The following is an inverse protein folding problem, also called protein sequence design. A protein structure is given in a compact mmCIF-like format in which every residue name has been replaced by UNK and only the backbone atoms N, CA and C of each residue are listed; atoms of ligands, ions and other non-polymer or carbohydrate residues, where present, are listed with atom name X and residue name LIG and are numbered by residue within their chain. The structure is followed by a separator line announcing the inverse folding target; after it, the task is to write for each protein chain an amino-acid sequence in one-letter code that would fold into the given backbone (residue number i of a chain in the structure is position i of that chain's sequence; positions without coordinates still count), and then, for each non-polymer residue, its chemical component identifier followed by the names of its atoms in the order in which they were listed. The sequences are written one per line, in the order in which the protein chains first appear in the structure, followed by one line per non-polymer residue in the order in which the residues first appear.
data_IF_936887161388
#
_entry.id   IF_936887161388
#
_cell.length_a   1.000
_cell.length_b   1.000
_cell.length_c   1.000
_cell.angle_alpha   90.00
_cell.angle_beta   90.00
_cell.angle_gamma   90.00
#
_symmetry.space_group_name_H-M   'P 1'
#
loop_
_entity.id
_entity.type
_entity.pdbx_description
1 polymer ?
#
# COMPACT_ATOMS: atom_id res chain seq x y z
N UNK A 1 -18.27 7.73 -13.60
CA UNK A 1 -17.43 6.99 -12.16
C UNK A 1 -18.20 5.48 -12.54
N UNK A 2 -16.95 4.42 -12.60
CA UNK A 2 -17.13 3.40 -12.97
C UNK A 2 -17.92 2.83 -11.49
N UNK A 3 -18.08 2.96 -11.01
CA UNK A 3 -18.19 2.30 -9.57
C UNK A 3 -19.86 2.66 -9.87
N UNK A 4 -20.48 3.75 -10.45
CA UNK A 4 -21.80 4.07 -10.21
C UNK A 4 -22.85 2.92 -10.80
N UNK A 5 -21.95 2.41 -12.05
CA UNK A 5 -22.66 1.14 -12.81
C UNK A 5 -23.08 -0.06 -11.95
N UNK A 6 -22.25 -0.33 -10.91
CA UNK A 6 -22.84 -1.05 -9.78
C UNK A 6 -23.58 -0.60 -8.78
N UNK A 7 -23.32 0.47 -8.31
CA UNK A 7 -24.30 1.07 -7.29
C UNK A 7 -25.37 1.23 -7.45
N UNK A 8 -25.99 1.82 -8.85
CA UNK A 8 -27.28 1.91 -9.34
C UNK A 8 -28.05 0.54 -9.06
N UNK A 9 -27.63 -0.72 -10.08
CA UNK A 9 -28.47 -1.68 -9.64
C UNK A 9 -28.76 -2.08 -8.17
N UNK A 10 -27.58 -2.26 -7.58
CA UNK A 10 -27.72 -2.57 -6.22
C UNK A 10 -28.62 -1.61 -5.21
N UNK A 11 -29.01 -0.46 -5.94
CA UNK A 11 -30.02 0.62 -4.93
C UNK A 11 -31.28 0.33 -5.26
N UNK A 12 -31.37 -0.13 -6.55
CA UNK A 12 -32.76 -0.51 -6.79
C UNK A 12 -33.41 -1.71 -5.98
N UNK A 13 -32.10 -2.24 -5.16
CA UNK A 13 -32.82 -4.14 -4.45
C UNK A 13 -32.66 -3.55 -3.58
N UNK A 14 -31.42 -2.76 -2.92
CA UNK A 14 -31.04 -2.41 -1.28
C UNK A 14 -31.86 -1.12 -1.02
N UNK A 15 -31.31 -0.59 0.05
CA UNK A 15 -31.07 0.64 0.33
C UNK A 15 -29.94 1.04 0.93
N UNK A 16 -29.51 2.54 0.69
CA UNK A 16 -28.59 2.62 0.87
C UNK A 16 -27.40 2.38 1.87
N UNK A 17 -28.16 2.49 3.55
CA UNK A 17 -27.48 1.87 4.68
C UNK A 17 -27.54 0.54 4.85
N UNK A 18 -28.33 -0.41 3.81
CA UNK A 18 -27.75 -1.74 4.30
C UNK A 18 -26.69 -2.21 2.93
N UNK A 19 -26.43 -1.65 1.84
CA UNK A 19 -24.93 -1.72 0.93
C UNK A 19 -23.78 -1.17 1.82
N UNK A 20 -24.30 -0.14 2.72
CA UNK A 20 -22.72 0.38 3.31
C UNK A 20 -22.54 -0.79 4.56
N UNK A 21 -23.48 -1.46 5.10
CA UNK A 21 -23.39 -2.44 6.20
C UNK A 21 -22.99 -3.74 5.35
N UNK A 22 -22.79 -4.17 4.38
CA UNK A 22 -22.49 -5.14 3.74
C UNK A 22 -21.45 -4.80 3.62
N UNK A 23 -21.18 -3.98 2.74
CA UNK A 23 -19.80 -3.48 2.44
C UNK A 23 -18.37 -3.52 3.72
N UNK A 24 -18.92 -2.59 4.77
CA UNK A 24 -18.78 -2.40 5.86
C UNK A 24 -18.36 -4.17 6.36
N UNK A 25 -19.26 -4.76 6.49
CA UNK A 25 -18.60 -6.19 6.94
C UNK A 25 -17.66 -6.70 6.31
N UNK A 26 -18.27 -7.11 5.11
CA UNK A 26 -16.53 -7.49 3.78
C UNK A 26 -15.61 -6.92 4.09
N UNK A 27 -15.53 -5.87 4.38
CA UNK A 27 -14.49 -5.28 4.61
C UNK A 27 -13.79 -6.01 5.83
N UNK A 28 -13.67 -5.96 7.12
CA UNK A 28 -13.80 -6.42 8.39
C UNK A 28 -13.56 -8.03 8.16
N UNK A 29 -14.03 -8.26 7.09
CA UNK A 29 -13.81 -9.62 6.93
C UNK A 29 -12.30 -10.06 6.23
N UNK A 30 -12.53 -9.13 5.35
CA UNK A 30 -11.32 -8.88 4.33
C UNK A 30 -9.91 -8.74 5.46
N UNK A 31 -10.26 -7.78 6.25
CA UNK A 31 -8.99 -7.39 7.33
C UNK A 31 -8.64 -8.28 8.45
N UNK A 32 -10.01 -9.06 8.97
CA UNK A 32 -9.29 -10.42 9.55
C UNK A 32 -8.68 -11.43 8.62
N UNK A 33 -8.58 -11.95 7.25
CA UNK A 33 -7.71 -12.42 6.66
C UNK A 33 -6.42 -11.54 6.27
N UNK A 34 -6.58 -10.88 5.80
CA UNK A 34 -5.45 -10.07 5.36
C UNK A 34 -4.14 -10.22 6.60
N UNK A 35 -4.52 -10.06 7.90
CA UNK A 35 -3.70 -10.47 9.14
C UNK A 35 -3.31 -11.72 9.12
N UNK A 36 -3.82 -12.97 8.91
CA UNK A 36 -3.58 -13.87 8.20
C UNK A 36 -2.88 -14.22 7.32
N UNK A 37 -2.81 -13.46 6.18
CA UNK A 37 -2.22 -13.67 5.04
C UNK A 37 -0.50 -12.82 5.42
N UNK A 38 -0.79 -11.65 6.17
CA UNK A 38 0.79 -11.22 6.23
C UNK A 38 1.63 -11.95 7.25
N UNK A 39 0.60 -12.49 8.15
CA UNK A 39 1.60 -13.64 9.40
C UNK A 39 2.26 -14.52 8.71
N UNK A 40 1.31 -15.30 7.80
CA UNK A 40 1.82 -16.56 6.97
C UNK A 40 2.82 -16.05 6.10
N UNK A 41 3.30 -14.57 5.42
CA UNK A 41 4.10 -14.36 4.18
C UNK A 41 5.07 -14.29 4.85
N UNK A 42 5.02 -13.66 6.39
CA UNK A 42 6.53 -12.77 6.84
C UNK A 42 6.73 -13.87 8.18
N UNK A 43 6.16 -14.63 8.42
CA UNK A 43 6.63 -15.61 9.68
C UNK A 43 6.56 -14.93 10.96
N UNK A 44 5.97 -13.64 10.57
CA UNK A 44 6.31 -12.91 11.99
C UNK A 44 5.11 -12.10 12.38
N UNK A 45 4.90 -12.94 13.83
CA UNK A 45 4.21 -11.56 14.86
C UNK A 45 3.67 -10.33 14.45
N UNK A 46 4.94 -9.50 15.44
CA UNK A 46 5.31 -8.67 15.60
C UNK A 46 4.86 -7.82 14.26
N UNK A 47 5.39 -8.23 13.19
CA UNK A 47 5.46 -7.18 12.18
C UNK A 47 3.49 -7.43 11.40
N UNK A 48 3.06 -8.72 11.58
CA UNK A 48 1.36 -8.41 11.65
C UNK A 48 0.80 -7.71 12.57
N UNK A 49 1.22 -7.45 14.04
CA UNK A 49 0.72 -6.53 14.95
C UNK A 49 0.88 -5.39 14.41
N UNK A 50 2.04 -4.83 13.95
CA UNK A 50 2.26 -3.47 13.21
C UNK A 50 1.75 -3.18 12.52
N UNK A 51 1.36 -4.20 11.23
CA UNK A 51 0.07 -4.25 10.26
C UNK A 51 -0.87 -4.11 11.01
N UNK A 52 -1.85 -4.30 11.91
CA UNK A 52 -2.88 -3.89 12.79
C UNK A 52 -2.83 -2.49 13.31
N UNK A 53 -1.69 -2.01 13.72
CA UNK A 53 -1.82 -0.87 14.28
C UNK A 53 -1.89 0.03 13.42
N UNK A 54 -1.40 -0.01 12.24
CA UNK A 54 -1.00 1.15 10.72
C UNK A 54 -2.63 1.04 10.52
N UNK A 55 -3.69 -0.16 10.65
CA UNK A 55 -4.52 0.37 9.48
C UNK A 55 -5.36 0.88 10.69
N UNK A 56 -5.71 0.84 12.27
CA UNK A 56 -6.29 1.17 13.03
C UNK A 56 -6.16 2.80 13.43
N UNK A 57 -4.57 3.24 13.04
CA UNK A 57 -3.84 4.70 13.29
C UNK A 57 -4.93 5.23 12.17
N UNK A 58 -5.30 4.87 10.79
CA UNK A 58 -5.95 5.35 10.01
C UNK A 58 -7.79 5.50 10.43
N UNK A 59 -8.03 5.22 11.36
CA UNK A 59 -9.27 5.62 12.16
C UNK A 59 -10.17 4.55 11.24
N UNK A 60 -10.30 3.37 11.25
CA UNK A 60 -10.94 2.25 10.73
C UNK A 60 -12.87 2.64 10.54
N UNK A 61 -13.39 3.30 11.64
CA UNK A 61 -14.96 3.60 11.82
C UNK A 61 -14.82 4.78 10.51
N UNK A 62 -14.13 5.84 10.28
CA UNK A 62 -14.22 6.67 9.14
C UNK A 62 -13.45 6.00 7.61
N UNK A 63 -13.02 5.12 7.44
CA UNK A 63 -12.88 4.19 6.48
C UNK A 63 -14.28 3.63 6.30
N UNK A 64 -14.94 2.72 7.05
CA UNK A 64 -16.34 1.83 7.02
C UNK A 64 -17.49 2.96 6.76
N UNK A 65 -17.33 4.58 6.94
CA UNK A 65 -18.27 5.37 6.63
C UNK A 65 -18.49 5.88 5.37
N UNK A 66 -17.57 5.58 4.39
CA UNK A 66 -17.53 6.02 3.05
C UNK A 66 -16.90 4.60 1.97
N UNK A 67 -18.28 5.15 1.14
CA UNK A 67 -18.05 3.84 -0.10
C UNK A 67 -16.81 4.65 -0.90
N UNK A 68 -16.26 5.27 -0.99
CA UNK A 68 -14.97 6.04 -1.95
C UNK A 68 -13.87 5.58 -0.77
N UNK A 69 -13.55 5.70 0.28
CA UNK A 69 -12.41 4.66 1.12
C UNK A 69 -12.26 3.22 1.11
N UNK A 70 -14.15 2.52 1.04
CA UNK A 70 -14.00 1.05 1.44
C UNK A 70 -13.36 0.46 0.28
N UNK A 71 -13.56 1.25 -0.54
CA UNK A 71 -13.51 0.33 -1.94
C UNK A 71 -11.75 0.23 -2.42
N UNK A 72 -10.78 1.30 -2.25
CA UNK A 72 -9.28 1.35 -2.12
C UNK A 72 -9.14 0.61 -0.83
N UNK A 73 -9.53 0.31 0.41
CA UNK A 73 -9.08 -0.96 1.61
C UNK A 73 -9.71 -2.10 1.00
N UNK A 74 -10.84 -1.96 0.29
CA UNK A 74 -11.21 -3.09 -0.45
C UNK A 74 -10.23 -3.90 -0.96
N UNK A 75 -9.47 -3.13 -1.84
CA UNK A 75 -8.46 -3.62 -3.11
C UNK A 75 -7.08 -3.87 -2.65
N UNK A 76 -6.85 -2.83 -1.63
CA UNK A 76 -5.42 -2.90 -1.02
C UNK A 76 -5.47 -4.52 0.02
N UNK A 77 -6.78 -4.92 0.85
CA UNK A 77 -6.64 -6.25 1.59
C UNK A 77 -6.52 -7.55 0.26
N UNK A 78 -7.25 -7.23 -0.89
CA UNK A 78 -7.47 -8.24 -1.83
C UNK A 78 -5.87 -7.99 -1.89
N UNK A 79 -5.56 -7.40 -2.76
CA UNK A 79 -3.56 -7.02 -2.89
C UNK A 79 -3.46 -7.84 -1.94
N UNK A 80 -2.81 -7.49 -0.95
CA UNK A 80 -2.25 -8.43 0.60
C UNK A 80 -2.80 -9.70 0.25
N UNK A 81 -3.87 -10.42 0.38
CA UNK A 81 -4.15 -11.80 0.27
C UNK A 81 -3.86 -12.33 -0.96
N UNK A 82 -3.43 -11.87 -2.20
CA UNK A 82 -2.95 -12.41 -3.43
C UNK A 82 -1.83 -12.46 -3.09
N UNK A 83 -0.90 -11.57 -2.55
CA UNK A 83 0.68 -11.60 -2.26
C UNK A 83 1.48 -13.16 -2.06
N UNK A 84 0.88 -13.94 -1.17
CA UNK A 84 1.43 -15.73 -1.29
C UNK A 84 1.68 -16.29 -2.97
N UNK A 85 0.04 -15.78 -3.04
CA UNK A 85 -0.10 -16.67 -4.76
C UNK A 85 0.56 -16.19 -5.19
N UNK A 86 0.91 -15.00 -5.82
CA UNK A 86 1.89 -13.78 -6.64
C UNK A 86 3.14 -14.53 -6.22
N UNK A 87 3.60 -14.51 -5.46
CA UNK A 87 5.10 -15.70 -4.66
C UNK A 87 5.30 -16.70 -5.18
N UNK A 88 4.67 -17.67 -5.10
CA UNK A 88 4.44 -18.64 -5.56
C UNK A 88 4.35 -18.91 -6.79
N UNK A 89 3.46 -18.23 -7.54
CA UNK A 89 3.34 -18.37 -8.99
C UNK A 89 4.56 -17.39 -9.83
N UNK A 90 5.74 -16.46 -9.45
CA UNK A 90 6.65 -16.00 -9.76
C UNK A 90 7.61 -16.95 -10.75
N UNK A 91 8.02 -18.02 -10.07
CA UNK A 91 8.53 -19.30 -10.02
C UNK A 91 8.75 -19.99 -11.24
N UNK A 92 6.85 -19.65 -11.46
CA UNK A 92 6.72 -20.42 -13.02
C UNK A 92 6.48 -19.43 -14.44
N UNK A 93 5.99 -18.04 -13.81
CA UNK A 93 5.75 -17.03 -14.58
C UNK A 93 6.58 -15.97 -13.83
N UNK A 94 7.43 -15.99 -14.63
CA UNK A 94 8.36 -14.56 -14.02
C UNK A 94 7.41 -13.02 -14.14
N UNK A 95 6.20 -13.00 -14.99
CA UNK A 95 5.81 -12.01 -15.09
C UNK A 95 4.26 -11.60 -14.53
N UNK A 96 3.90 -12.11 -13.83
CA UNK A 96 2.95 -12.67 -12.64
C UNK A 96 2.78 -11.17 -11.83
N UNK A 97 4.34 -10.73 -11.21
CA UNK A 97 3.90 -9.43 -10.78
C UNK A 97 3.31 -8.38 -11.26
N UNK A 98 3.92 -8.35 -12.48
CA UNK A 98 3.49 -6.91 -13.36
C UNK A 98 2.19 -7.02 -13.33
N UNK A 99 1.67 -8.65 -14.13
CA UNK A 99 0.39 -8.59 -14.40
C UNK A 99 -0.70 -7.93 -13.20
N UNK A 100 -0.06 -8.80 -11.98
CA UNK A 100 -0.40 -8.24 -10.81
C UNK A 100 -0.82 -6.64 -10.59
N UNK A 101 -0.12 -6.35 -10.38
CA UNK A 101 0.40 -4.55 -9.82
C UNK A 101 -0.57 -3.89 -11.02
N UNK A 102 -0.28 -4.27 -12.78
CA UNK A 102 -1.41 -3.72 -13.89
C UNK A 102 -2.84 -3.61 -13.48
N UNK A 103 -3.03 -4.95 -13.03
CA UNK A 103 -4.83 -4.99 -12.58
C UNK A 103 -5.12 -4.32 -11.55
N UNK A 104 -4.34 -4.26 -10.47
CA UNK A 104 -4.28 -3.61 -9.30
C UNK A 104 -4.53 -2.07 -9.88
N UNK A 105 -3.57 -1.37 -10.46
CA UNK A 105 -3.22 0.25 -11.06
C UNK A 105 -5.06 -0.07 -11.46
N UNK A 106 -5.29 -0.60 -12.28
CA UNK A 106 -6.84 -0.11 -13.82
C UNK A 106 -7.84 -0.41 -12.92
N UNK A 107 -7.65 -1.11 -11.81
CA UNK A 107 -8.88 -1.60 -11.02
C UNK A 107 -8.85 -0.26 -9.72
N UNK A 108 -7.87 0.22 -9.42
CA UNK A 108 -7.81 1.09 -8.55
C UNK A 108 -8.39 2.49 -9.28
N UNK A 109 -7.91 2.96 -10.42
CA UNK A 109 -8.45 3.89 -11.17
C UNK A 109 -9.93 3.68 -11.25
N UNK A 110 -10.24 2.39 -11.91
CA UNK A 110 -11.82 2.22 -11.82
C UNK A 110 -12.89 2.65 -10.69
N UNK A 111 -12.20 2.29 -9.53
CA UNK A 111 -13.07 2.49 -8.11
C UNK A 111 -12.77 4.17 -7.35
N UNK A 112 -11.16 3.75 -7.40
CA UNK A 112 -10.73 5.06 -6.62
C UNK A 112 -12.23 6.61 -7.15
N UNK A 113 -11.49 7.51 -6.32
CA UNK A 113 -12.20 8.94 -6.60
C UNK A 113 -10.92 9.79 -6.06
N UNK A 114 -9.91 10.04 -6.72
CA UNK A 114 -8.17 10.32 -5.67
C UNK A 114 -8.35 10.45 -4.77
N UNK A 115 -8.45 9.47 -3.67
CA UNK A 115 -8.78 9.81 -2.38
C UNK A 115 -7.32 9.29 -1.52
N UNK A 116 -7.31 8.07 -1.56
CA UNK A 116 -5.79 7.25 -1.24
C UNK A 116 -5.36 5.88 -2.22
N UNK A 117 -5.40 6.49 -3.69
CA UNK A 117 -5.03 5.22 -4.64
C UNK A 117 -3.87 4.45 -4.17
N UNK A 118 -2.80 5.32 -3.55
CA UNK A 118 -1.34 4.99 -3.34
C UNK A 118 -1.68 3.22 -2.51
N UNK A 119 -2.62 3.50 -1.81
CA UNK A 119 -2.63 2.67 -0.70
C UNK A 119 -2.61 1.36 -1.47
N UNK A 120 -3.32 0.96 -2.24
CA UNK A 120 -3.74 0.28 -2.99
C UNK A 120 -2.74 -0.79 -3.92
N UNK A 121 -1.48 0.19 -4.50
CA UNK A 121 -0.07 -0.32 -4.73
C UNK A 121 0.81 -0.67 -3.34
N UNK A 122 0.83 0.19 -2.12
CA UNK A 122 2.03 0.58 -1.22
C UNK A 122 1.98 -0.60 -0.21
N UNK A 123 0.75 -1.06 0.17
CA UNK A 123 -0.04 -2.22 1.00
C UNK A 123 0.52 -3.79 0.32
N UNK A 124 0.34 -3.74 -0.87
CA UNK A 124 0.90 -5.34 -1.04
C UNK A 124 1.77 -5.48 -1.35
N UNK A 125 2.49 -3.80 -1.93
CA UNK A 125 4.21 -4.35 -2.33
C UNK A 125 4.90 -4.43 -1.14
N UNK A 126 4.51 -3.32 0.07
CA UNK A 126 5.57 -3.44 0.98
C UNK A 126 5.57 -5.44 1.90
N UNK A 127 4.15 -5.86 1.65
CA UNK A 127 4.27 -7.62 1.86
C UNK A 127 4.79 -8.03 0.73
N UNK A 128 4.78 -8.03 -0.32
CA UNK A 128 5.40 -8.78 -1.69
C UNK A 128 6.98 -8.50 -1.16
N UNK A 129 7.73 -7.10 -0.74
CA UNK A 129 9.10 -7.26 -0.24
C UNK A 129 9.60 -8.05 0.64
N UNK A 130 8.48 -7.87 2.22
CA UNK A 130 8.78 -8.72 3.05
C UNK A 130 8.45 -10.27 2.63
N UNK A 131 8.35 -10.73 1.44
CA UNK A 131 7.79 -11.83 1.72
C UNK A 131 9.12 -12.38 0.55
N UNK A 132 10.25 -11.42 -0.03
CA UNK A 132 11.02 -11.57 -0.84
C UNK A 132 12.32 -11.77 0.11
N UNK A 133 12.14 -10.87 1.63
CA UNK A 133 13.20 -10.76 2.44
C UNK A 133 12.67 -12.08 3.35
N UNK A 134 11.80 -12.33 3.00
CA UNK A 134 11.84 -13.64 4.15
C UNK A 134 12.03 -14.66 3.68
N UNK A 135 12.35 -15.51 2.42
CA UNK A 135 13.02 -16.28 1.91
C UNK A 135 14.68 -16.14 1.92
N UNK A 136 15.52 -17.11 0.82
CA UNK A 136 16.97 -16.63 1.24
C UNK A 136 17.63 -15.63 1.09
N UNK A 137 18.67 -15.48 2.43
CA UNK A 137 18.72 -14.30 2.51
C UNK A 137 20.43 -13.71 0.90
N UNK A 138 19.88 -14.77 -0.09
CA UNK A 138 20.68 -13.45 -1.36
C UNK A 138 19.96 -12.90 -2.27
N UNK A 139 18.65 -12.27 -1.84
CA UNK A 139 18.28 -11.10 -2.13
C UNK A 139 19.01 -9.74 -2.23
N UNK A 140 19.75 -9.04 -3.20
CA UNK A 140 19.83 -7.73 -3.08
C UNK A 140 19.34 -6.98 -3.18
N UNK A 141 19.50 -5.59 -2.65
CA UNK A 141 18.99 -4.29 -2.14
C UNK A 141 18.72 -3.60 -4.02
N UNK A 142 19.26 -4.10 -4.75
CA UNK A 142 18.66 -3.36 -5.72
C UNK A 142 17.73 -4.30 -6.68
N UNK A 143 17.60 -5.74 -6.64
CA UNK A 143 16.93 -6.26 -6.96
C UNK A 143 15.34 -5.80 -6.22
N UNK A 144 15.30 -5.85 -4.85
CA UNK A 144 13.92 -5.44 -4.40
C UNK A 144 13.81 -3.76 -4.66
N UNK A 145 14.62 -3.31 -5.05
CA UNK A 145 14.55 -1.73 -5.34
C UNK A 145 13.68 -1.67 -7.12
N UNK A 146 14.53 -2.80 -8.19
CA UNK A 146 13.39 -3.08 -9.41
C UNK A 146 12.73 -3.40 -9.09
N UNK A 147 12.06 -4.45 -8.27
CA UNK A 147 10.93 -5.05 -8.11
C UNK A 147 9.84 -3.65 -7.32
N UNK A 148 10.40 -2.94 -6.88
CA UNK A 148 9.67 -1.77 -6.38
C UNK A 148 9.54 -0.72 -7.69
N UNK A 149 10.70 -0.23 -8.58
CA UNK A 149 10.15 0.77 -9.19
C UNK A 149 9.39 0.12 -10.68
N UNK A 150 9.56 -1.32 -10.58
CA UNK A 150 9.11 -2.06 -11.91
C UNK A 150 7.09 -1.56 -11.61
N UNK A 151 7.20 -2.61 -10.42
CA UNK A 151 5.56 -2.45 -10.02
C UNK A 151 5.40 -1.28 -9.89
N UNK A 152 5.96 -0.12 -9.40
CA UNK A 152 5.49 1.48 -9.46
C UNK A 152 4.75 1.45 -10.73
N UNK A 153 5.65 1.82 -11.89
CA UNK A 153 5.70 1.96 -13.12
C UNK A 153 4.66 1.24 -13.83
N UNK A 154 4.44 -0.17 -13.46
CA UNK A 154 3.16 -0.38 -14.16
C UNK A 154 2.12 -0.62 -13.65
N UNK A 155 1.52 -0.27 -12.59
CA UNK A 155 0.63 0.01 -11.57
C UNK A 155 0.12 1.42 -12.13
N UNK A 156 1.27 2.55 -12.20
CA UNK A 156 0.82 3.94 -12.24
C UNK A 156 0.54 3.93 -14.37
N UNK A 157 0.95 3.05 -15.08
CA UNK A 157 0.78 2.74 -16.25
C UNK A 157 -0.88 2.37 -16.62
N UNK A 158 -1.15 1.50 -15.50
CA UNK A 158 -2.39 1.24 -15.88
C UNK A 158 -3.33 2.01 -15.34
N UNK A 159 -2.90 2.70 -14.05
CA UNK A 159 -4.30 3.41 -13.29
C UNK A 159 -3.83 4.85 -14.23
N UNK A 160 -3.30 5.47 -15.07
CA UNK A 160 -3.14 6.55 -16.03
C UNK A 160 -3.79 6.14 -17.05
N UNK A 161 -3.55 4.85 -17.81
CA UNK A 161 -3.76 4.18 -19.02
C UNK A 161 -5.65 4.23 -18.50
N UNK A 162 -6.19 3.83 -17.71
CA UNK A 162 -7.69 3.88 -17.36
C UNK A 162 -7.95 4.89 -17.04
N UNK A 163 -7.39 6.08 -16.71
CA UNK A 163 -7.88 7.54 -16.69
C UNK A 163 -7.87 8.13 -18.13
N UNK A 164 -6.80 8.32 -18.93
CA UNK A 164 -6.93 8.87 -20.08
C UNK A 164 -8.07 7.86 -20.80
N UNK A 165 -8.22 6.72 -21.17
CA UNK A 165 -9.34 5.80 -21.32
C UNK A 165 -10.67 6.57 -20.99
N UNK A 166 -11.01 7.04 -19.76
CA UNK A 166 -12.35 7.33 -19.87
C UNK A 166 -12.57 8.86 -20.14
N UNK A 167 -11.23 9.53 -20.05
CA UNK A 167 -11.59 11.16 -21.10
C UNK A 167 -11.92 10.76 -22.54
N UNK A 168 -11.57 9.72 -23.13
CA UNK A 168 -11.25 9.52 -24.33
C UNK A 168 -12.69 9.19 -24.92
N UNK A 169 -13.40 8.35 -24.13
CA UNK A 169 -14.48 7.55 -24.11
C UNK A 169 -15.90 8.93 -24.16
N UNK A 170 -15.52 9.66 -22.70
CA UNK A 170 -16.29 11.10 -22.58
C UNK A 170 -16.16 11.99 -23.83
N UNK A 171 -15.35 12.13 -24.29
CA UNK A 171 -14.91 12.91 -25.75
C UNK A 171 -15.56 12.40 -26.93
N UNK A 172 -15.41 10.79 -26.97
CA UNK A 172 -16.47 10.57 -27.90
C UNK A 172 -17.88 10.68 -27.72
N UNK A 173 -18.56 10.10 -26.58
CA UNK A 173 -19.45 10.52 -26.60
C UNK A 173 -20.19 11.62 -26.30
N UNK A 174 -19.27 12.74 -25.94
CA UNK A 174 -19.97 13.93 -25.97
C UNK A 174 -19.78 14.88 -27.49
N UNK A 175 -19.25 14.04 -29.03
CA UNK A 175 -18.76 14.86 -29.58
C UNK A 175 -18.32 16.16 -29.52
N UNK A 176 -16.97 15.78 -28.61
CA UNK A 176 -16.14 16.48 -28.46
C UNK A 176 -14.51 16.44 -28.30
N UNK A 177 -13.76 17.71 -28.45
CA UNK A 177 -12.48 17.07 -28.69
C UNK A 177 -11.65 16.81 -27.93
N UNK A 178 -10.77 16.18 -27.73
CA UNK A 178 -10.19 15.82 -27.01
C UNK A 178 -9.06 16.24 -25.77
N UNK A 179 -8.00 17.24 -26.50
CA UNK A 179 -7.50 18.02 -26.18
C UNK A 179 -8.23 19.52 -25.31
N UNK A 180 -8.96 19.66 -25.74
CA UNK A 180 -9.97 20.83 -24.70
C UNK A 180 -9.75 20.30 -23.04
N UNK A 181 -10.55 19.29 -23.39
CA UNK A 181 -11.09 18.33 -22.23
C UNK A 181 -9.89 18.00 -21.38
N UNK A 182 -8.94 17.36 -21.93
CA UNK A 182 -7.48 17.06 -21.13
C UNK A 182 -7.25 18.74 -20.49
N UNK A 183 -6.79 19.71 -21.03
CA UNK A 183 -6.27 20.85 -20.64
C UNK A 183 -7.10 21.55 -19.39
N UNK A 184 -8.28 21.09 -19.65
CA UNK A 184 -9.23 21.90 -18.82
C UNK A 184 -9.12 21.07 -17.24
N UNK A 185 -9.21 20.38 -17.45
CA UNK A 185 -8.92 18.65 -16.35
C UNK A 185 -7.26 19.22 -15.71
N UNK A 186 -6.23 19.31 -16.19
CA UNK A 186 -5.10 19.80 -16.18
C UNK A 186 -4.65 20.74 -15.54
N UNK A 187 -6.12 21.67 -16.07
CA UNK A 187 -5.42 23.54 -15.03
C UNK A 187 -6.70 23.26 -14.21
N UNK A 188 -7.49 22.28 -13.74
CA UNK A 188 -8.09 22.33 -12.82
C UNK A 188 -7.81 21.17 -11.45
N UNK A 189 -6.51 20.42 -11.88
CA UNK A 189 -5.25 19.74 -11.15
C UNK A 189 -4.34 20.57 -11.22
N UNK A 190 -3.76 20.78 -11.60
CA UNK A 190 -2.38 22.63 -11.46
C UNK A 190 -2.59 23.50 -10.84
N UNK A 191 -3.77 24.36 -11.68
CA UNK A 191 -4.09 25.68 -11.79
C UNK A 191 -5.03 25.94 -10.07
N UNK A 192 -4.83 25.45 -9.19
CA UNK A 192 -5.67 25.31 -7.92
C UNK A 192 -4.70 25.30 -6.72
N UNK A 193 -3.59 24.65 -7.00
CA UNK A 193 -2.26 24.66 -6.56
C UNK A 193 -1.29 25.70 -6.44
N UNK A 194 -1.49 26.49 -7.78
CA UNK A 194 -0.01 27.90 -7.84
C UNK A 194 -1.11 28.85 -7.39
N UNK A 195 -2.62 29.06 -7.08
CA UNK A 195 -2.97 30.43 -6.73
C UNK A 195 -3.59 30.29 -5.62
N UNK A 196 -3.75 29.84 -4.62
CA UNK A 196 -4.77 29.41 -3.49
C UNK A 196 -4.51 28.48 -2.50
N UNK A 197 -3.55 27.71 -2.04
CA UNK A 197 -3.62 26.65 -1.88
C UNK A 197 -2.28 26.89 -0.39
N UNK A 198 -2.25 26.90 0.78
CA UNK A 198 -1.02 26.76 1.67
C UNK A 198 -0.04 25.91 1.35
N UNK A 199 0.89 26.60 1.64
CA UNK A 199 2.31 25.98 1.37
C UNK A 199 2.32 24.39 1.61
N UNK A 200 3.38 23.75 0.71
CA UNK A 200 4.02 22.17 0.88
C UNK A 200 3.65 21.97 2.43
N UNK A 201 4.51 22.88 3.08
CA UNK A 201 4.96 22.16 4.61
C UNK A 201 3.79 22.14 5.59
N UNK A 202 2.94 23.32 5.19
CA UNK A 202 1.17 23.87 6.22
C UNK A 202 0.82 22.17 6.03
N UNK A 203 0.67 21.77 4.47
CA UNK A 203 -0.52 20.69 3.77
C UNK A 203 -0.09 19.77 4.69
N UNK A 204 1.58 19.09 4.81
CA UNK A 204 1.82 17.98 5.39
C UNK A 204 1.33 18.28 6.80
N UNK A 205 1.73 19.12 7.36
CA UNK A 205 1.48 19.75 9.11
C UNK A 205 0.05 19.20 9.42
N UNK A 206 -0.48 19.47 8.63
CA UNK A 206 -2.05 19.26 8.92
C UNK A 206 -2.59 18.10 8.46
N UNK A 207 -2.09 17.25 7.52
CA UNK A 207 -1.85 15.77 7.26
C UNK A 207 -2.04 14.52 8.68
N UNK A 208 -0.50 15.14 9.22
CA UNK A 208 0.01 14.62 10.08
C UNK A 208 -0.82 14.78 11.37
N UNK A 209 -1.07 16.18 11.74
CA UNK A 209 -2.14 16.27 12.98
C UNK A 209 -3.27 15.61 13.11
N UNK A 210 -4.01 14.96 11.61
CA UNK A 210 -4.87 13.94 11.94
C UNK A 210 -4.91 12.66 11.74
N UNK A 211 -3.60 12.39 11.95
CA UNK A 211 -3.08 10.85 11.94
C UNK A 211 -2.22 10.51 13.47
N UNK A 212 -1.49 11.72 14.10
CA UNK A 212 -0.62 11.45 15.17
C UNK A 212 -1.35 12.14 16.23
N UNK A 213 -2.40 11.57 16.42
CA UNK A 213 -2.92 11.63 17.84
C UNK A 213 -1.97 11.27 19.04
N UNK A 214 -2.50 12.09 20.52
CA UNK A 214 -1.66 11.47 21.47
C UNK A 214 -1.50 9.89 21.66
N UNK A 215 -2.98 9.49 21.79
CA UNK A 215 -2.75 7.94 21.97
C UNK A 215 -1.82 7.04 20.59
N UNK A 216 -2.09 7.51 19.43
CA UNK A 216 -0.99 7.01 18.49
C UNK A 216 0.58 7.25 18.86
N UNK A 217 0.94 8.82 19.12
CA UNK A 217 2.27 8.86 19.56
C UNK A 217 2.56 8.06 20.86
N UNK A 218 1.94 8.05 22.04
CA UNK A 218 2.10 7.13 23.03
C UNK A 218 2.35 5.56 22.36
N UNK A 219 1.67 5.46 21.88
CA UNK A 219 1.38 3.60 20.72
C UNK A 219 2.70 3.60 20.44
N UNK A 220 3.42 4.75 18.94
CA UNK A 220 4.71 4.88 18.35
C UNK A 220 5.67 5.00 19.41
N UNK A 221 5.68 5.69 20.25
CA UNK A 221 7.04 5.62 21.38
C UNK A 221 7.24 4.33 22.03
N UNK A 222 5.91 3.91 22.08
CA UNK A 222 6.70 2.22 23.00
C UNK A 222 6.88 1.15 22.06
N UNK A 223 6.17 1.37 20.55
CA UNK A 223 6.98 0.53 19.43
C UNK A 223 8.28 0.92 19.36
N UNK A 224 8.74 1.85 19.84
CA UNK A 224 10.02 2.47 19.01
C UNK A 224 10.86 1.97 20.24
N UNK A 225 10.56 1.79 21.63
CA UNK A 225 11.52 1.51 22.60
C UNK A 225 11.37 -0.11 22.52
N UNK A 226 10.31 -1.01 22.27
CA UNK A 226 10.49 -2.25 21.79
C UNK A 226 11.23 -2.84 20.57
N UNK A 227 11.20 -1.67 19.38
CA UNK A 227 12.43 -2.03 18.77
C UNK A 227 13.39 -2.00 18.91
N UNK A 228 14.20 -0.83 20.02
CA UNK A 228 15.11 -0.62 20.49
C UNK A 228 15.87 -1.50 20.94
N UNK A 229 15.28 -2.04 21.88
CA UNK A 229 15.45 -3.19 22.49
C UNK A 229 15.82 -4.58 21.59
N UNK A 230 14.74 -4.98 20.60
CA UNK A 230 15.20 -5.85 19.74
C UNK A 230 16.12 -5.90 18.66
N UNK A 231 16.10 -4.46 18.17
CA UNK A 231 16.98 -4.08 17.39
C UNK A 231 18.90 -3.89 18.03
N UNK A 232 18.86 -3.85 18.89
CA UNK A 232 20.13 -4.03 20.16
C UNK A 232 20.74 -5.68 20.17
N UNK A 233 19.80 -6.45 20.35
CA UNK A 233 20.02 -7.87 20.31
C UNK A 233 20.25 -9.19 18.78
N UNK A 234 19.92 -7.73 17.77
CA UNK A 234 19.86 -8.72 16.47
C UNK A 234 21.36 -8.61 16.11
N UNK A 235 21.90 -9.82 15.79
CA UNK A 235 23.27 -10.41 15.47
C UNK A 235 23.66 -9.59 13.59
N UNK A 236 22.52 -9.38 12.97
CA UNK A 236 22.87 -8.95 11.60
C UNK A 236 22.02 -7.33 11.36
N UNK A 237 22.77 -6.15 12.11
CA UNK A 237 21.66 -4.92 12.23
C UNK A 237 22.44 -4.38 10.57
N UNK A 238 23.58 -4.16 10.10
CA UNK A 238 23.95 -3.89 8.80
C UNK A 238 23.20 -5.04 7.82
N UNK A 239 22.71 -5.81 7.56
CA UNK A 239 21.79 -6.59 6.76
C UNK A 239 20.49 -6.00 6.83
N UNK A 240 20.14 -5.86 8.01
CA UNK A 240 18.82 -5.65 8.22
C UNK A 240 18.43 -4.49 8.04
N UNK A 241 19.24 -3.08 8.14
CA UNK A 241 18.81 -1.80 7.63
C UNK A 241 19.39 -1.74 6.38
N UNK A 242 20.45 -2.12 5.66
CA UNK A 242 20.76 -2.30 4.06
C UNK A 242 19.41 -2.66 3.94
N UNK A 243 18.75 -3.68 3.95
CA UNK A 243 17.64 -4.28 2.63
C UNK A 243 16.54 -3.53 3.59
N UNK A 244 16.55 -3.67 4.89
CA UNK A 244 15.66 -2.76 5.11
C UNK A 244 15.11 -1.53 4.67
N UNK A 245 15.71 -0.66 4.24
CA UNK A 245 15.97 0.61 3.73
C UNK A 245 14.49 1.07 2.41
N UNK A 246 14.51 -0.63 1.31
CA UNK A 246 13.62 -0.06 0.83
C UNK A 246 11.99 0.27 1.05
N UNK A 247 11.72 -0.13 2.53
CA UNK A 247 10.69 -0.03 2.88
C UNK A 247 10.24 1.46 3.12
N UNK A 248 11.44 2.39 3.33
CA UNK A 248 11.84 3.57 3.89
C UNK A 248 11.41 3.91 2.45
N UNK A 249 12.04 3.60 1.33
CA UNK A 249 11.99 4.33 0.15
C UNK A 249 10.30 4.37 -0.62
N UNK A 250 9.39 3.12 -0.16
CA UNK A 250 8.02 2.67 -0.57
C UNK A 250 7.50 4.14 0.01
N UNK A 251 8.07 4.65 1.28
CA UNK A 251 7.01 5.56 2.42
C UNK A 251 6.89 6.64 1.52
N UNK A 252 8.29 7.51 1.15
CA UNK A 252 8.59 8.51 0.08
C UNK A 252 7.89 8.57 -0.70
N UNK A 253 7.44 7.46 -1.75
CA UNK A 253 6.03 7.99 -2.65
C UNK A 253 4.56 8.65 -1.98
N UNK A 254 4.23 7.95 -0.61
CA UNK A 254 3.30 9.03 -0.19
C UNK A 254 3.31 10.31 0.01
N UNK A 255 4.44 10.85 0.38
CA UNK A 255 5.15 12.21 0.51
C UNK A 255 4.86 13.01 -1.24
N UNK A 256 5.32 12.15 -2.00
CA UNK A 256 5.41 12.86 -3.63
C UNK A 256 3.66 12.51 -3.73
N UNK A 257 2.84 11.86 -3.43
CA UNK A 257 1.15 11.91 -3.75
C UNK A 257 0.71 13.08 -3.38
N UNK A 258 1.35 12.72 -2.31
CA UNK A 258 0.36 14.61 -0.98
C UNK A 258 1.42 15.44 -2.19
N UNK A 259 2.66 15.68 -2.35
CA UNK A 259 3.07 16.78 -3.48
C UNK A 259 2.71 17.14 -4.63
N UNK A 260 1.85 15.86 -5.09
CA UNK A 260 0.94 16.09 -6.39
C UNK A 260 0.19 16.44 -6.74
N UNK A 261 -1.08 15.38 -5.29
CA UNK A 261 -2.30 15.21 -5.41
C UNK A 261 -2.97 16.55 -5.66
N UNK A 262 -3.92 17.11 -6.35
CA UNK A 262 -4.74 18.57 -6.46
C UNK A 262 -5.89 18.62 -5.00
N UNK A 263 -5.78 19.73 -4.53
CA UNK A 263 -6.55 20.06 -3.18
C UNK A 263 -6.53 19.15 -1.86
N UNK A 264 -5.25 18.97 -1.82
CA UNK A 264 -4.82 17.85 -0.51
C UNK A 264 -5.53 18.47 1.04
N UNK A 265 -4.98 19.84 1.05
CA UNK A 265 -5.09 20.89 2.01
C UNK A 265 -6.64 21.05 2.13
N UNK A 266 -7.94 21.14 1.51
CA UNK A 266 -8.64 21.46 1.26
C UNK A 266 -9.44 19.56 1.91
N UNK A 267 -9.30 18.74 1.51
CA UNK A 267 -9.56 17.45 1.83
C UNK A 267 -8.67 16.82 3.03
N UNK A 268 -8.26 17.29 3.27
CA UNK A 268 -7.16 17.10 4.43
C UNK A 268 -7.35 15.60 5.04
N UNK A 269 -8.93 15.40 5.62
CA UNK A 269 -9.65 14.61 6.32
C UNK A 269 -10.00 13.26 5.67
N UNK A 270 -9.68 13.71 3.83
CA UNK A 270 -9.91 12.51 3.03
C UNK A 270 -8.43 12.22 2.71
N UNK A 271 -7.27 13.11 2.25
CA UNK A 271 -6.33 12.43 1.85
C UNK A 271 -4.95 11.92 2.81
N UNK A 272 -5.02 12.28 4.10
CA UNK A 272 -4.25 12.44 5.16
C UNK A 272 -3.87 10.58 5.05
N UNK A 273 -4.87 9.82 5.13
CA UNK A 273 -4.68 8.39 4.79
C UNK A 273 -3.65 7.79 3.66
N UNK A 274 -3.26 8.51 2.81
CA UNK A 274 -2.62 8.18 1.90
C UNK A 274 -1.01 8.01 3.09
N UNK A 275 -1.03 8.82 4.26
CA UNK A 275 0.16 8.95 5.25
C UNK A 275 0.06 7.97 5.77
N UNK A 276 -0.74 6.82 5.39
CA UNK A 276 -0.95 5.04 5.96
C UNK A 276 0.04 4.23 5.60
N UNK A 277 0.32 4.94 4.21
CA UNK A 277 1.70 4.02 3.43
C UNK A 277 3.08 4.48 4.25
N UNK A 278 3.12 6.16 4.21
CA UNK A 278 4.73 6.51 5.40
C UNK A 278 4.79 5.72 6.47
N UNK A 279 3.90 5.45 7.66
CA UNK A 279 3.68 4.71 8.81
C UNK A 279 3.15 3.41 8.51
N UNK A 280 2.56 2.66 7.56
CA UNK A 280 3.18 1.03 7.19
C UNK A 280 4.68 0.75 6.67
N UNK A 281 5.43 1.73 6.21
CA UNK A 281 6.71 1.55 5.83
C UNK A 281 7.83 1.97 6.99
N UNK A 282 7.34 2.77 7.88
CA UNK A 282 8.49 2.96 8.83
C UNK A 282 7.78 1.39 9.97
N UNK A 283 6.57 1.46 9.92
CA UNK A 283 6.53 0.06 11.03
C UNK A 283 7.47 -1.44 10.14
N UNK A 284 6.97 -1.38 8.53
CA UNK A 284 7.73 -2.45 8.58
C UNK A 284 9.12 -2.44 8.34
N UNK A 285 10.16 -1.44 8.33
CA UNK A 285 11.00 -1.39 8.84
C UNK A 285 11.68 -1.34 9.72
N UNK A 286 11.03 -1.15 11.02
CA UNK A 286 11.44 -1.46 12.29
C UNK A 286 11.27 -2.83 12.37
N UNK A 287 10.02 -3.81 12.27
CA UNK A 287 9.36 -5.31 12.23
C UNK A 287 10.68 -5.66 11.88
N UNK A 288 11.30 -5.55 9.72
CA UNK A 288 12.24 -6.59 9.42
C UNK A 288 13.65 -6.23 9.95
N UNK A 289 14.15 -4.84 10.64
CA UNK A 289 15.13 -4.99 11.60
C UNK A 289 14.96 -5.39 13.01
N UNK A 290 14.43 -5.35 13.31
CA UNK A 290 14.07 -6.89 15.06
C UNK A 290 13.80 -7.90 14.64
N UNK A 291 14.13 -8.37 13.16
CA UNK A 291 13.78 -9.97 13.12
C UNK A 291 15.40 -10.61 13.97
N UNK A 292 14.63 -11.87 14.68
CA UNK A 292 15.80 -12.36 15.36
C UNK A 292 16.31 -13.78 14.11
N UNK A 293 17.38 -14.38 13.89
CA UNK A 293 17.70 -15.24 13.53
C UNK A 293 16.43 -16.33 13.98
N UNK A 294 15.65 -16.99 13.59
CA UNK A 294 14.89 -18.10 13.24
C UNK A 294 16.13 -19.39 13.38
N UNK A 295 16.57 -20.23 14.56
CA UNK A 295 17.03 -21.03 14.24
C UNK A 295 16.97 -22.20 13.10
N UNK A 296 16.69 -22.12 12.16
CA UNK A 296 15.88 -23.31 11.19
C UNK A 296 16.90 -22.64 9.96
N UNK A 297 17.75 -21.90 10.15
CA UNK A 297 18.73 -21.78 8.58
C UNK A 297 19.64 -22.86 9.06
N UNK A 298 20.02 -23.20 10.30
CA UNK A 298 21.19 -24.43 10.71
C UNK A 298 20.67 -25.58 9.79
N UNK A 299 19.40 -25.88 9.44
CA UNK A 299 19.25 -27.03 8.79
C UNK A 299 19.56 -27.52 6.94
N UNK A 300 20.04 -26.39 6.46
CA UNK A 300 20.16 -26.41 5.18
C UNK A 300 21.87 -26.35 4.62
N UNK A 301 22.55 -26.73 5.98
CA UNK A 301 23.92 -27.20 5.60
C UNK A 301 24.51 -28.98 4.98
N UNK A 302 24.33 -28.71 3.71
CA UNK A 302 24.81 -30.53 3.04
C UNK A 302 25.64 -30.87 4.10
N UNK A 303 25.91 -31.73 4.72
CA UNK A 303 26.89 -32.83 5.12
C UNK A 303 27.63 -32.91 3.45
N UNK A 304 28.86 -32.41 3.58
CA UNK A 304 29.46 -32.72 2.02
C UNK A 304 31.02 -33.09 2.75
N UNK A 305 31.12 -33.80 3.53
CA UNK A 305 32.56 -34.07 3.92
C UNK A 305 32.77 -35.77 4.08
N UNK A 306 32.43 -36.32 3.33
CA UNK A 306 33.25 -38.24 3.67
C UNK A 306 33.89 -38.40 2.68
N UNK A 307 35.14 -37.97 3.00
CA UNK A 307 36.30 -38.52 1.59
C UNK A 307 36.72 -39.84 2.47
N UNK A 308 36.84 -41.03 1.67
CA UNK A 308 37.49 -42.36 1.62
C UNK A 308 37.50 -42.67 0.58
N UNK A 309 38.45 -42.22 -0.34
CA UNK A 309 39.66 -43.48 0.01
C UNK A 309 39.46 -44.97 0.85
N UNK A 310 39.40 -45.45 0.39
CA UNK A 310 39.96 -46.71 -0.21
C UNK A 310 39.57 -47.36 -1.47
#
# INVERSE_FOLDING_TARGET
MGFRIWLRPLLSIFNYMEIRSMLTFFLWVLFGFSIISVFRTTANSFFAALYVFCIVSLNPVAISSSLTYMSCFILAFCGILAVPKITSLEKEFPLVESVFFLCLGALTQFFDFYTSPLITFAFPMIILLAAKLSGPRTVRFRELLLVLARGLFVWLFAYVGIWLLKLVATALFAGQEIAPIISRVLAEILGDRALHGPGFFVTISACLDNILTPEVMASLALIFVIWVVRFWKNPDKAYAISRGAVFLITGILSIIWIACAPRTYLHRFFQYRTLGVLVMSILAFLAFTSRRKCVLDSQEEPSTTSNHRD
#
